data_IF_493854976851
#
_entry.id   IF_493854976851
#
_cell.length_a   1.000
_cell.length_b   1.000
_cell.length_c   1.000
_cell.angle_alpha   90.00
_cell.angle_beta   90.00
_cell.angle_gamma   90.00
#
_symmetry.space_group_name_H-M   'P 1'
#
loop_
_entity.id
_entity.type
_entity.pdbx_description
1 polymer ?
#
# COMPACT_ATOMS: atom_id res chain seq x y z
N UNK A 1 -25.84 -11.51 11.84
CA UNK A 1 -24.42 -10.59 10.95
C UNK A 1 -23.52 -10.80 12.22
N UNK A 2 -22.40 -10.77 11.56
CA UNK A 2 -20.75 -11.07 12.44
C UNK A 2 -20.38 -9.79 11.94
N UNK A 3 -19.91 -8.84 13.27
CA UNK A 3 -19.16 -7.65 13.29
C UNK A 3 -17.49 -8.31 13.69
N UNK A 4 -17.10 -6.78 12.84
CA UNK A 4 -15.66 -7.12 12.30
C UNK A 4 -15.35 -5.53 11.98
N UNK A 5 -14.00 -5.18 12.04
CA UNK A 5 -13.56 -4.24 12.15
C UNK A 5 -13.08 -4.08 10.80
N UNK A 6 -13.49 -4.69 9.70
CA UNK A 6 -13.30 -4.34 8.37
C UNK A 6 -12.25 -5.56 8.18
N UNK A 7 -11.62 -5.25 6.25
CA UNK A 7 -10.93 -5.57 5.98
C UNK A 7 -9.33 -5.21 6.73
N UNK A 8 -8.23 -6.02 7.62
CA UNK A 8 -7.32 -5.31 7.93
C UNK A 8 -5.99 -5.77 7.82
N UNK A 9 -6.08 -6.86 6.93
CA UNK A 9 -4.43 -7.11 6.65
C UNK A 9 -4.49 -7.77 4.73
N UNK A 10 -3.69 -7.61 4.66
CA UNK A 10 -3.25 -8.01 3.18
C UNK A 10 -1.67 -8.94 2.97
N UNK A 11 -1.44 -10.10 2.88
CA UNK A 11 -0.49 -11.05 2.75
C UNK A 11 -0.25 -11.17 1.22
N UNK A 12 1.27 -10.50 1.17
CA UNK A 12 2.14 -10.80 0.11
C UNK A 12 3.35 -11.54 -0.27
N UNK A 13 3.36 -12.55 -0.87
CA UNK A 13 4.38 -13.45 -1.34
C UNK A 13 5.28 -12.51 -2.23
N UNK A 14 6.25 -12.54 -1.11
CA UNK A 14 7.44 -11.49 -1.61
C UNK A 14 8.94 -12.33 -2.00
N UNK A 15 9.66 -11.80 -3.06
CA UNK A 15 11.17 -12.25 -2.82
C UNK A 15 11.87 -11.72 -1.80
N UNK A 16 12.17 -10.67 -1.23
CA UNK A 16 12.45 -10.32 0.12
C UNK A 16 11.80 -9.12 0.55
N UNK A 17 11.66 -9.65 1.57
CA UNK A 17 10.86 -8.98 2.80
C UNK A 17 11.50 -7.68 3.62
N UNK A 18 12.73 -7.75 3.70
CA UNK A 18 12.96 -6.25 4.13
C UNK A 18 13.21 -5.34 2.82
N UNK A 19 13.69 -5.87 1.79
CA UNK A 19 13.08 -4.64 0.15
C UNK A 19 11.86 -4.20 0.22
N UNK A 20 10.79 -5.35 0.49
CA UNK A 20 9.44 -4.88 0.51
C UNK A 20 9.19 -3.64 1.39
N UNK A 21 9.44 -4.51 2.51
CA UNK A 21 9.04 -3.42 4.06
C UNK A 21 9.76 -1.96 3.75
N UNK A 22 11.02 -2.19 3.24
CA UNK A 22 11.58 -0.49 2.92
C UNK A 22 10.73 0.33 1.83
N UNK A 23 10.28 -0.44 0.74
CA UNK A 23 9.51 0.50 -0.28
C UNK A 23 8.47 1.10 0.35
N UNK A 24 7.45 0.19 1.14
CA UNK A 24 6.09 0.82 1.62
C UNK A 24 6.74 1.54 3.19
N UNK A 25 7.09 1.51 3.63
CA UNK A 25 7.93 2.54 4.78
C UNK A 25 8.91 3.56 4.29
N UNK A 26 9.20 3.91 3.43
CA UNK A 26 9.73 4.94 2.31
C UNK A 26 8.86 6.21 1.61
N UNK A 27 7.50 5.37 1.42
CA UNK A 27 6.26 5.82 1.09
C UNK A 27 5.24 6.43 2.05
N UNK A 28 5.00 5.65 2.87
CA UNK A 28 4.14 5.53 3.92
C UNK A 28 4.52 5.82 5.14
N UNK A 29 5.53 5.21 5.65
CA UNK A 29 6.04 5.43 6.85
C UNK A 29 5.25 4.27 7.47
N UNK A 30 5.19 2.92 7.16
CA UNK A 30 4.79 1.80 8.17
C UNK A 30 5.46 1.86 8.78
N UNK A 31 5.56 1.11 9.91
CA UNK A 31 6.42 0.48 10.99
C UNK A 31 6.58 -0.95 11.10
N UNK A 32 7.39 -1.83 11.40
CA UNK A 32 7.48 -3.23 12.00
C UNK A 32 6.65 -3.38 12.85
N UNK A 33 5.37 -4.36 13.13
CA UNK A 33 4.54 -4.73 13.83
C UNK A 33 5.52 -6.55 14.26
N UNK A 34 6.16 -6.98 13.70
CA UNK A 34 6.92 -8.67 13.71
C UNK A 34 8.34 -8.66 12.63
N UNK A 35 8.85 -9.50 12.85
CA UNK A 35 9.90 -9.29 12.15
C UNK A 35 10.65 -10.96 12.47
N UNK A 36 10.87 -11.52 11.28
CA UNK A 36 11.51 -12.84 11.47
C UNK A 36 12.40 -13.32 10.48
N UNK A 37 12.38 -12.13 9.66
CA UNK A 37 13.86 -11.77 8.98
C UNK A 37 13.11 -12.50 7.37
N UNK A 38 12.61 -13.40 7.42
CA UNK A 38 11.45 -14.21 5.92
C UNK A 38 10.03 -13.52 6.41
N UNK A 39 10.02 -13.02 7.06
CA UNK A 39 8.34 -13.12 7.56
C UNK A 39 8.60 -11.68 8.26
N UNK A 40 7.58 -10.49 7.89
CA UNK A 40 7.49 -9.27 7.97
C UNK A 40 6.04 -8.74 8.03
N UNK A 41 5.54 -7.98 9.44
CA UNK A 41 4.43 -7.72 9.38
C UNK A 41 4.50 -6.12 9.62
N UNK A 42 4.05 -5.45 8.83
CA UNK A 42 3.95 -3.82 8.80
C UNK A 42 2.87 -3.08 9.22
N UNK A 43 2.72 -1.66 10.00
CA UNK A 43 1.29 -1.38 9.74
C UNK A 43 1.74 0.35 9.98
N UNK A 44 1.05 1.06 9.47
CA UNK A 44 0.33 2.43 9.15
C UNK A 44 0.46 2.70 10.53
N UNK A 45 1.18 4.01 11.55
CA UNK A 45 0.73 4.34 12.29
C UNK A 45 -0.18 4.58 12.74
N UNK A 46 -0.92 4.66 13.83
CA UNK A 46 -2.70 5.08 14.18
C UNK A 46 -3.75 4.58 13.47
N UNK A 47 -3.80 3.25 12.81
CA UNK A 47 -4.44 2.45 12.05
C UNK A 47 -4.43 1.05 12.32
N UNK A 48 -5.53 0.41 11.79
CA UNK A 48 -5.43 -1.00 12.05
C UNK A 48 -4.70 -2.10 10.82
N UNK A 49 -4.57 -1.60 9.65
CA UNK A 49 -4.13 -2.14 8.52
C UNK A 49 -2.73 -3.11 9.13
N UNK A 50 -2.66 -4.09 8.23
CA UNK A 50 -1.65 -4.56 8.26
C UNK A 50 -1.00 -5.14 6.69
N UNK A 51 0.62 -4.88 6.63
CA UNK A 51 0.52 -5.27 5.30
C UNK A 51 1.90 -6.64 5.95
N UNK A 52 1.59 -7.72 5.21
CA UNK A 52 2.21 -8.67 5.44
C UNK A 52 3.33 -9.23 4.27
N UNK A 53 4.56 -9.39 4.48
CA UNK A 53 5.89 -9.32 3.63
C UNK A 53 6.34 -10.92 3.96
N UNK A 54 5.90 -12.03 3.12
CA UNK A 54 6.27 -13.39 2.69
C UNK A 54 7.31 -14.09 2.02
N UNK A 55 7.79 -14.05 2.47
CA UNK A 55 9.36 -14.92 1.44
C UNK A 55 8.93 -16.63 1.18
N UNK A 56 8.48 -16.88 2.50
CA UNK A 56 8.35 -18.63 1.84
C UNK A 56 7.15 -18.41 1.75
N UNK A 57 6.19 -18.06 0.90
CA UNK A 57 4.69 -18.08 0.26
C UNK A 57 5.05 -17.88 -1.37
N UNK A 58 4.36 -18.72 -1.87
CA UNK A 58 4.47 -18.71 -3.42
C UNK A 58 3.64 -17.63 -4.43
N UNK A 59 4.39 -18.03 -5.54
CA UNK A 59 3.65 -17.37 -7.08
C UNK A 59 3.74 -15.42 -6.46
N UNK A 60 5.00 -15.05 -5.86
CA UNK A 60 5.52 -14.06 -5.67
C UNK A 60 5.15 -13.04 -6.95
N UNK A 61 4.53 -11.63 -6.42
CA UNK A 61 4.22 -10.65 -8.26
C UNK A 61 2.84 -11.16 -8.76
N UNK A 62 2.52 -12.53 -8.35
CA UNK A 62 1.15 -13.02 -9.03
C UNK A 62 -0.10 -12.80 -8.30
N UNK A 63 -0.69 -11.83 -9.28
CA UNK A 63 -2.13 -11.31 -8.80
C UNK A 63 -3.63 -12.14 -8.18
N UNK A 64 -3.52 -13.50 -9.46
CA UNK A 64 -4.36 -14.43 -8.98
C UNK A 64 -5.91 -13.83 -9.62
N UNK A 65 -6.18 -12.38 -9.75
CA UNK A 65 -8.19 -12.28 -9.65
C UNK A 65 -7.78 -10.95 -8.89
N UNK A 66 -6.79 -10.68 -7.92
CA UNK A 66 -6.82 -9.51 -7.51
C UNK A 66 -6.09 -8.67 -8.15
N UNK A 67 -6.77 -7.25 -8.46
CA UNK A 67 -6.10 -6.21 -9.88
C UNK A 67 -5.42 -5.25 -8.88
N UNK A 68 -5.23 -4.77 -7.48
CA UNK A 68 -4.42 -3.92 -6.96
C UNK A 68 -5.02 -3.74 -5.23
N UNK A 69 -4.09 -3.20 -4.71
CA UNK A 69 -4.58 -2.54 -3.29
C UNK A 69 -4.20 -0.99 -2.91
N UNK A 70 -4.69 -0.31 -2.57
CA UNK A 70 -4.81 1.32 -2.43
C UNK A 70 -4.17 1.91 -0.94
N UNK A 71 -3.68 2.47 -0.82
CA UNK A 71 -3.71 3.56 -0.32
C UNK A 71 -4.37 4.80 -0.04
N UNK A 72 -5.05 5.29 0.60
CA UNK A 72 -5.83 6.59 0.70
C UNK A 72 -5.23 7.71 1.03
N UNK A 73 -5.06 8.73 0.67
CA UNK A 73 -4.46 10.12 1.05
C UNK A 73 -5.30 10.67 1.83
N UNK A 74 -4.57 11.82 2.90
CA UNK A 74 -5.10 12.41 4.15
C UNK A 74 -5.19 13.85 2.83
N UNK A 75 -4.28 14.08 1.83
CA UNK A 75 -4.65 15.09 0.66
C UNK A 75 -4.20 15.00 -0.04
N UNK A 76 -4.88 15.51 -0.88
CA UNK A 76 -4.57 15.66 -2.54
C UNK A 76 -3.34 16.12 -3.42
N UNK A 77 -2.79 17.03 -2.50
CA UNK A 77 -1.38 17.32 -2.96
C UNK A 77 -0.38 16.19 -2.83
N UNK A 78 -0.75 15.19 -2.11
CA UNK A 78 0.72 14.22 -1.65
C UNK A 78 0.69 13.19 -2.95
N UNK A 79 -0.05 13.28 -3.88
CA UNK A 79 -0.27 12.68 -4.83
C UNK A 79 1.18 12.64 -5.61
N UNK A 80 1.35 13.66 -5.98
CA UNK A 80 2.98 14.15 -6.32
C UNK A 80 4.40 13.86 -5.71
N UNK A 81 3.81 14.31 -4.03
CA UNK A 81 5.33 13.55 -3.59
C UNK A 81 4.97 12.25 -3.41
N UNK A 82 3.88 11.57 -3.69
CA UNK A 82 3.84 10.42 -3.40
C UNK A 82 4.71 8.90 -4.48
N UNK A 83 4.06 9.94 -5.80
CA UNK A 83 4.77 9.67 -7.26
C UNK A 83 6.43 10.01 -7.12
N UNK A 84 6.84 10.84 -6.56
CA UNK A 84 8.50 11.01 -6.50
C UNK A 84 9.18 9.87 -5.23
N UNK A 85 8.36 9.66 -4.57
CA UNK A 85 8.74 8.95 -3.45
C UNK A 85 8.90 7.24 -3.82
N UNK A 86 8.01 6.88 -4.77
CA UNK A 86 7.78 5.38 -5.47
C UNK A 86 8.95 5.49 -6.08
N UNK A 87 9.50 6.52 -7.29
CA UNK A 87 10.49 6.40 -7.91
C UNK A 87 12.07 6.34 -6.95
N UNK A 88 11.76 6.91 -6.30
CA UNK A 88 13.31 6.66 -5.03
C UNK A 88 13.04 5.67 -4.56
N UNK A 89 12.19 4.95 -4.34
CA UNK A 89 11.92 3.50 -3.48
C UNK A 89 12.04 2.54 -4.41
N UNK A 90 12.54 2.83 -6.09
CA UNK A 90 12.41 1.74 -7.15
C UNK A 90 11.02 0.66 -7.36
N UNK A 91 9.85 1.76 -7.53
CA UNK A 91 8.94 1.24 -7.61
C UNK A 91 8.54 2.11 -8.96
N UNK A 92 7.89 1.62 -10.24
CA UNK A 92 7.49 2.56 -11.01
C UNK A 92 6.12 2.70 -11.22
N UNK A 93 5.69 4.05 -11.99
CA UNK A 93 4.78 4.98 -11.92
C UNK A 93 3.86 4.43 -13.16
N UNK A 94 2.84 3.46 -13.15
CA UNK A 94 1.96 2.88 -13.96
C UNK A 94 0.98 3.90 -15.02
N UNK A 95 0.36 4.83 -13.93
CA UNK A 95 -0.63 5.96 -14.40
C UNK A 95 -0.60 6.58 -13.61
N UNK A 96 -1.52 7.89 -13.70
CA UNK A 96 -1.39 9.21 -13.04
C UNK A 96 -2.26 9.38 -13.46
N UNK A 97 -3.33 10.58 -12.87
CA UNK A 97 -4.67 11.35 -13.29
C UNK A 97 -5.84 11.58 -12.49
N UNK A 98 -6.84 11.79 -12.60
CA UNK A 98 -7.62 12.22 -11.56
C UNK A 98 -8.60 11.22 -11.76
N UNK A 99 -9.79 10.29 -10.91
CA UNK A 99 -10.97 10.11 -11.53
C UNK A 99 -12.34 11.57 -11.76
N UNK A 100 -12.28 12.21 -10.77
CA UNK A 100 -13.13 13.57 -11.24
C UNK A 100 -12.41 14.61 -10.80
N UNK A 101 -13.00 15.96 -11.45
CA UNK A 101 -12.27 17.13 -10.25
C UNK A 101 -11.45 16.98 -9.34
N UNK A 102 -10.39 17.39 -8.37
CA UNK A 102 -10.38 16.86 -7.03
C UNK A 102 -10.38 15.93 -6.32
N UNK A 103 -9.89 14.89 -7.15
CA UNK A 103 -9.66 13.57 -6.61
C UNK A 103 -8.28 12.60 -7.61
N UNK A 104 -7.51 12.96 -7.15
CA UNK A 104 -5.95 12.95 -7.47
C UNK A 104 -5.95 11.55 -7.42
N UNK A 105 -5.31 10.85 -8.58
CA UNK A 105 -4.83 9.10 -8.14
C UNK A 105 -3.48 9.37 -9.22
N UNK A 106 -2.86 7.81 -8.37
CA UNK A 106 -1.57 7.28 -9.23
C UNK A 106 -1.59 5.31 -8.75
N UNK A 107 -1.30 4.96 -9.93
CA UNK A 107 -1.06 3.34 -10.04
C UNK A 107 0.44 3.45 -9.85
N UNK A 108 1.34 2.26 -8.79
CA UNK A 108 2.31 2.50 -9.22
C UNK A 108 2.79 0.92 -9.14
N UNK A 109 3.89 0.12 -9.35
CA UNK A 109 4.23 -1.59 -9.30
C UNK A 109 5.29 -1.56 -7.79
N UNK A 110 4.95 -2.38 -6.58
CA UNK A 110 6.00 -2.12 -6.09
C UNK A 110 7.12 -3.18 -6.37
N UNK A 111 8.16 -3.08 -5.61
CA UNK A 111 9.67 -4.10 -5.99
C UNK A 111 9.54 -5.27 -6.46
N UNK A 112 8.49 -6.16 -6.12
CA UNK A 112 7.66 -7.48 -6.92
C UNK A 112 6.80 -7.61 -7.88
N UNK A 113 5.98 -6.14 -8.55
CA UNK A 113 5.47 -5.97 -9.38
C UNK A 113 4.36 -5.77 -8.96
N UNK A 114 3.69 -6.00 -7.64
CA UNK A 114 2.42 -6.07 -7.23
C UNK A 114 1.48 -4.28 -7.92
N UNK A 115 0.39 -4.39 -7.98
CA UNK A 115 0.06 -2.52 -8.26
C UNK A 115 -0.78 -2.15 -7.02
N UNK A 116 -0.21 -1.09 -6.72
CA UNK A 116 -0.42 -0.27 -5.51
C UNK A 116 -1.34 1.07 -6.17
N UNK A 117 -2.54 1.32 -6.09
CA UNK A 117 -3.08 2.73 -6.62
C UNK A 117 -2.89 3.48 -4.49
N UNK A 118 -2.80 4.90 -5.50
CA UNK A 118 -2.38 5.89 -4.36
C UNK A 118 -3.34 6.90 -4.52
N UNK A 119 -4.26 7.65 -4.02
CA UNK A 119 -5.21 7.69 -4.02
C UNK A 119 -5.91 8.86 -3.25
N UNK A 120 -6.49 9.84 -3.51
CA UNK A 120 -7.31 11.27 -2.46
C UNK A 120 -8.68 11.03 -3.03
N UNK A 121 -9.67 11.12 -2.07
CA UNK A 121 -11.11 10.91 -2.26
C UNK A 121 -11.74 12.15 -1.30
N UNK A 122 -12.56 13.07 -1.80
CA UNK A 122 -13.22 14.29 -1.29
C UNK A 122 -13.64 13.06 0.04
N UNK A 123 -13.74 14.15 1.07
CA UNK A 123 -14.70 14.20 2.22
C UNK A 123 -15.95 12.94 2.37
N UNK A 124 -15.85 12.01 2.93
CA UNK A 124 -17.27 11.70 3.24
C UNK A 124 -17.82 11.41 4.27
N UNK A 125 -19.11 11.24 4.61
CA UNK A 125 -19.63 11.04 6.13
C UNK A 125 -19.01 9.68 6.69
N UNK A 126 -19.34 8.91 6.05
CA UNK A 126 -18.72 8.02 6.32
C UNK A 126 -17.12 7.35 6.63
N UNK A 127 -16.06 8.80 6.59
CA UNK A 127 -14.72 8.32 6.71
C UNK A 127 -14.60 8.10 7.88
N UNK A 128 -13.54 7.19 8.14
CA UNK A 128 -13.07 7.11 9.60
C UNK A 128 -12.37 8.25 10.33
N UNK A 129 -13.36 8.25 11.52
CA UNK A 129 -12.80 9.61 12.32
C UNK A 129 -11.05 9.21 13.03
N UNK A 130 -10.15 10.08 12.65
CA UNK A 130 -8.77 10.38 12.99
C UNK A 130 -9.06 10.91 14.68
#
# INVERSE_FOLDING_TARGET
MIKTYGLTHIALAVKDAERSFEFYRKIFGVEKVYDQGSFIQAQTPGTRDVLVFDEKAKRTGKRGGIEHFGFRLQRPEDVDLAANLVKKAGGKILDKGEFCPGEPYLYCSDPDGYVVEIWYELPTPIDPKR
#
